data_IF_971175526769
#
_entry.id   IF_971175526769
#
_cell.length_a   1.000
_cell.length_b   1.000
_cell.length_c   1.000
_cell.angle_alpha   90.00
_cell.angle_beta   90.00
_cell.angle_gamma   90.00
#
_symmetry.space_group_name_H-M   'P 1'
#
loop_
_entity.id
_entity.type
_entity.pdbx_description
1 polymer ?
#
# COMPACT_ATOMS: atom_id res chain seq x y z
N UNK A 1 -5.02 -4.05 0.39
CA UNK A 1 -3.23 -4.29 0.16
C UNK A 1 -2.49 -4.85 1.37
N UNK A 2 -1.25 -5.98 0.99
CA UNK A 2 -0.40 -7.47 1.88
C UNK A 2 0.30 -6.07 2.20
N UNK A 3 1.04 -5.90 3.70
CA UNK A 3 1.89 -5.42 4.25
C UNK A 3 3.14 -6.07 5.01
N UNK A 4 3.89 -6.87 4.91
CA UNK A 4 4.63 -7.85 5.84
C UNK A 4 5.61 -6.69 6.49
N UNK A 5 5.72 -6.98 8.22
CA UNK A 5 6.37 -6.16 9.23
C UNK A 5 8.05 -6.80 9.28
N UNK A 6 8.57 -6.71 9.95
CA UNK A 6 9.67 -7.27 10.85
C UNK A 6 9.82 -6.09 11.85
N UNK A 7 9.92 -6.67 12.91
CA UNK A 7 9.81 -6.40 14.46
C UNK A 7 11.13 -6.70 14.44
N UNK A 8 11.88 -5.78 15.59
CA UNK A 8 12.71 -5.83 16.16
C UNK A 8 13.15 -6.75 17.35
N UNK A 9 12.05 -7.83 17.67
CA UNK A 9 11.65 -9.09 18.33
C UNK A 9 12.05 -10.23 17.25
N UNK A 10 12.42 -10.13 16.12
CA UNK A 10 12.53 -11.25 15.16
C UNK A 10 11.60 -11.91 14.32
N UNK A 11 10.06 -11.26 15.19
CA UNK A 11 9.09 -11.76 14.51
C UNK A 11 8.63 -10.93 13.48
N UNK A 12 7.89 -11.80 12.26
CA UNK A 12 7.72 -11.30 11.26
C UNK A 12 6.00 -11.62 10.87
N UNK A 13 5.39 -10.54 10.38
CA UNK A 13 3.85 -10.41 10.30
C UNK A 13 3.62 -9.79 9.31
N UNK A 14 2.44 -10.51 8.31
CA UNK A 14 2.06 -10.29 7.27
C UNK A 14 0.84 -9.52 7.73
N UNK A 15 0.01 -8.31 7.53
CA UNK A 15 -0.88 -6.99 7.80
C UNK A 15 -2.11 -7.21 6.33
N UNK A 16 -3.26 -7.44 6.40
CA UNK A 16 -4.29 -7.01 5.44
C UNK A 16 -4.69 -5.59 6.17
N UNK A 17 -4.72 -4.42 5.02
CA UNK A 17 -4.92 -3.27 5.01
C UNK A 17 -5.77 -2.44 4.17
N UNK A 18 -6.54 -1.83 4.47
CA UNK A 18 -7.46 -1.42 3.25
C UNK A 18 -6.67 -0.10 2.83
N UNK A 19 -6.54 0.23 1.29
CA UNK A 19 -5.79 0.98 0.48
C UNK A 19 -6.40 2.09 0.67
N UNK A 20 -6.86 2.85 1.94
CA UNK A 20 -7.43 4.31 1.89
C UNK A 20 -6.60 4.60 3.47
N UNK A 21 -5.72 3.67 3.83
CA UNK A 21 -5.37 3.82 5.15
C UNK A 21 -3.45 4.14 4.76
N UNK A 22 -3.92 5.52 6.13
CA UNK A 22 -2.39 6.17 5.85
C UNK A 22 -1.07 5.44 6.69
N UNK A 23 -0.18 5.30 5.71
CA UNK A 23 1.32 4.93 6.36
C UNK A 23 1.62 4.81 7.88
N UNK A 24 1.63 6.16 8.46
CA UNK A 24 1.61 6.62 9.47
C UNK A 24 0.34 5.64 10.68
N UNK A 25 -0.58 5.96 10.43
CA UNK A 25 -1.46 5.64 11.30
C UNK A 25 -1.39 3.85 11.00
N UNK A 26 -0.96 3.05 10.21
CA UNK A 26 -0.63 1.71 10.20
C UNK A 26 0.77 1.19 10.94
N UNK A 27 1.99 2.32 10.75
CA UNK A 27 3.31 1.99 11.73
C UNK A 27 2.95 2.55 12.92
N UNK A 28 2.12 3.58 13.29
CA UNK A 28 1.73 3.34 14.83
C UNK A 28 1.12 2.02 15.48
N UNK A 29 0.05 1.54 14.82
CA UNK A 29 -0.77 0.17 14.77
C UNK A 29 -0.06 -0.60 15.26
N UNK A 30 0.67 -1.10 14.01
CA UNK A 30 1.65 -2.17 13.91
C UNK A 30 2.50 -2.77 14.86
N UNK A 31 3.39 -1.05 15.67
CA UNK A 31 4.01 -0.88 16.59
C UNK A 31 3.51 -1.45 18.07
N UNK A 32 2.29 -0.70 18.35
CA UNK A 32 1.36 -1.29 19.04
C UNK A 32 1.07 -2.55 19.38
N UNK A 33 1.02 -3.13 18.46
CA UNK A 33 0.51 -4.64 17.97
C UNK A 33 1.84 -5.70 18.77
N UNK A 34 2.60 -5.68 17.82
CA UNK A 34 3.97 -6.07 17.40
C UNK A 34 5.38 -5.82 18.10
N UNK A 35 5.03 -3.96 18.46
CA UNK A 35 6.30 -3.54 19.29
C UNK A 35 7.14 -2.73 18.15
N UNK A 36 8.56 -2.83 18.73
CA UNK A 36 9.48 -1.72 17.65
C UNK A 36 9.79 -2.90 16.58
N UNK A 37 9.42 -1.61 15.48
CA UNK A 37 9.53 -1.99 13.66
C UNK A 37 11.09 -1.94 13.65
N UNK A 38 11.62 -3.22 12.77
CA UNK A 38 13.07 -3.16 12.23
C UNK A 38 12.47 -2.24 10.73
N UNK A 39 11.38 -3.24 9.81
CA UNK A 39 11.22 -2.76 8.11
C UNK A 39 10.08 -3.28 8.19
N UNK A 40 9.50 -2.48 6.93
CA UNK A 40 8.33 -2.72 6.37
C UNK A 40 8.15 -2.81 5.02
N UNK A 41 7.59 -3.76 4.41
CA UNK A 41 7.24 -4.48 2.86
C UNK A 41 6.47 -3.96 2.42
N UNK A 42 5.77 -3.46 1.37
CA UNK A 42 4.81 -2.93 0.81
C UNK A 42 4.07 -4.18 -0.47
N UNK A 43 3.49 -4.69 -0.38
CA UNK A 43 3.14 -5.69 -1.91
C UNK A 43 2.82 -4.96 -2.97
N UNK A 44 3.53 -4.46 -3.64
CA UNK A 44 2.52 -3.75 -4.86
C UNK A 44 2.24 -4.80 -5.40
N UNK A 45 0.86 -4.49 -6.25
CA UNK A 45 0.40 -5.21 -7.12
C UNK A 45 1.02 -5.61 -8.09
N UNK A 46 1.59 -6.75 -8.24
CA UNK A 46 2.32 -7.02 -9.70
C UNK A 46 1.88 -6.38 -10.71
N UNK A 47 2.82 -5.83 -11.34
CA UNK A 47 2.39 -5.66 -12.87
C UNK A 47 1.66 -6.42 -13.76
N UNK A 48 1.88 -7.82 -14.05
CA UNK A 48 1.45 -8.58 -14.47
C UNK A 48 -0.60 -8.87 -14.64
N UNK A 49 -0.81 -8.22 -13.63
CA UNK A 49 -2.37 -8.44 -13.07
C UNK A 49 -2.78 -7.24 -12.73
N UNK A 50 -2.39 -6.04 -13.70
CA UNK A 50 -2.73 -4.72 -13.89
C UNK A 50 -3.85 -4.37 -14.51
N UNK A 51 -4.41 -5.80 -16.28
CA UNK A 51 -4.54 -5.69 -17.07
C UNK A 51 -6.00 -6.00 -17.13
N UNK A 52 -6.67 -6.35 -15.64
CA UNK A 52 -7.69 -6.98 -15.55
C UNK A 52 -8.56 -5.80 -14.37
N UNK A 53 -7.86 -5.11 -14.24
CA UNK A 53 -8.33 -3.96 -12.68
C UNK A 53 -8.34 -2.57 -13.31
N UNK A 54 -8.03 -2.49 -14.78
CA UNK A 54 -8.59 -0.90 -15.15
C UNK A 54 -9.71 -0.66 -15.97
N UNK A 55 -10.84 -0.94 -14.96
CA UNK A 55 -11.76 0.01 -15.00
C UNK A 55 -12.87 0.80 -14.33
N UNK A 56 -12.16 0.58 -12.51
CA UNK A 56 -12.88 1.91 -12.04
C UNK A 56 -11.30 2.56 -11.46
N UNK A 57 -11.82 4.03 -11.38
CA UNK A 57 -11.15 4.87 -10.80
C UNK A 57 -9.96 5.31 -11.99
N UNK A 58 -10.12 6.09 -13.08
CA UNK A 58 -9.08 7.03 -13.61
C UNK A 58 -10.37 8.29 -13.65
N UNK A 59 -10.04 9.37 -12.42
CA UNK A 59 -10.66 10.51 -12.42
C UNK A 59 -9.66 11.31 -13.51
N UNK A 60 -9.99 12.37 -14.58
CA UNK A 60 -9.18 13.69 -13.54
C UNK A 60 -7.79 14.35 -14.47
N UNK A 61 -7.49 13.90 -15.72
CA UNK A 61 -6.82 14.60 -16.39
C UNK A 61 -7.57 15.51 -17.98
N UNK A 62 -8.15 16.30 -17.59
CA UNK A 62 -8.89 17.49 -18.78
C UNK A 62 -7.72 18.18 -19.68
N UNK A 63 -7.34 17.14 -20.81
CA UNK A 63 -6.42 17.29 -21.78
C UNK A 63 -7.28 18.21 -23.09
N UNK A 64 -6.54 19.18 -22.78
CA UNK A 64 -7.04 20.63 -23.75
C UNK A 64 -6.98 19.92 -25.15
N UNK A 65 -7.59 20.45 -26.22
CA UNK A 65 -7.27 20.25 -27.00
C UNK A 65 -6.11 20.88 -28.09
N UNK A 66 -5.10 20.14 -28.63
CA UNK A 66 -4.22 21.33 -29.50
C UNK A 66 -4.86 22.41 -30.45
N UNK A 67 -4.66 23.52 -30.58
CA UNK A 67 -5.65 24.33 -31.26
C UNK A 67 -4.21 24.61 -32.41
N UNK A 68 -4.13 23.26 -33.74
CA UNK A 68 -4.42 24.04 -35.19
C UNK A 68 -2.71 24.59 -35.41
#
# INVERSE_FOLDING_TARGET
MKILVHFKSGFKQIFIVPKSMLALEFRNMAKEIGGAIESIEFSLPSRNQANFASHDYRNGVLRLPDKH
#
